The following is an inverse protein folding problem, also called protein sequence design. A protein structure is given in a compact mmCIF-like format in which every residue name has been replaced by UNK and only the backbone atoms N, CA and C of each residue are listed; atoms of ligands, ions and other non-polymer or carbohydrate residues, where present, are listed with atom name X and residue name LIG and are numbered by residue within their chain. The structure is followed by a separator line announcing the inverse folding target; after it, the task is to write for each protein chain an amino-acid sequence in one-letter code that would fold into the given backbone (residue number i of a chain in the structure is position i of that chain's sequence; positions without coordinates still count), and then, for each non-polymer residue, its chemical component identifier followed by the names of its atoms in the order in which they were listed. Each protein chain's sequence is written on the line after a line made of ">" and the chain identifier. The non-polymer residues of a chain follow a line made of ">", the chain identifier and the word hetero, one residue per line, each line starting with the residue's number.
data_IF_909347866957
#
_entry.id   IF_909347866957
#
_cell.length_a   1.000
_cell.length_b   1.000
_cell.length_c   1.000
_cell.angle_alpha   90.00
_cell.angle_beta   90.00
_cell.angle_gamma   90.00
#
_symmetry.space_group_name_H-M   'P 1'
#
loop_
_entity.id
_entity.type
_entity.pdbx_description
1 polymer ?
#
# COMPACT_ATOMS: atom_id res chain seq x y z
N UNK A 1 10.08 -22.49 3.49
CA UNK A 1 8.79 -22.74 2.89
C UNK A 1 9.66 -20.75 1.43
N UNK A 2 9.12 -21.76 0.28
CA UNK A 2 9.85 -21.66 -0.44
C UNK A 2 9.08 -20.03 -0.58
N UNK A 3 9.81 -19.00 -1.54
CA UNK A 3 8.97 -17.95 -2.22
C UNK A 3 8.35 -18.00 -3.54
N UNK A 4 7.13 -17.53 -3.81
CA UNK A 4 6.75 -17.77 -5.14
C UNK A 4 7.60 -16.61 -5.82
N UNK A 5 8.47 -17.45 -7.12
CA UNK A 5 9.12 -16.70 -8.16
C UNK A 5 10.70 -17.67 -8.03
N UNK A 6 11.07 -18.04 -6.54
CA UNK A 6 12.31 -18.94 -6.93
C UNK A 6 12.42 -20.03 -7.19
N UNK A 7 10.94 -20.96 -8.02
CA UNK A 7 11.31 -22.24 -8.08
C UNK A 7 11.94 -21.96 -9.61
N UNK A 8 13.76 -22.87 -9.23
CA UNK A 8 14.03 -22.88 -10.82
C UNK A 8 13.13 -24.26 -12.02
N UNK A 9 12.85 -23.86 -12.61
CA UNK A 9 12.36 -24.73 -14.01
C UNK A 9 10.57 -24.52 -13.59
N UNK A 10 10.17 -23.71 -13.18
CA UNK A 10 8.65 -23.04 -13.46
C UNK A 10 8.81 -21.66 -13.94
N UNK A 11 8.49 -21.41 -15.11
CA UNK A 11 7.93 -20.60 -15.37
C UNK A 11 6.54 -20.09 -15.63
N UNK A 12 6.44 -19.40 -14.09
CA UNK A 12 5.16 -19.00 -13.37
C UNK A 12 5.08 -17.59 -14.04
N UNK A 13 3.76 -17.43 -14.89
CA UNK A 13 4.45 -15.49 -15.57
C UNK A 13 4.35 -14.73 -13.75
N UNK A 14 5.08 -14.65 -13.71
CA UNK A 14 5.46 -13.25 -12.53
C UNK A 14 5.44 -11.76 -13.41
N UNK A 15 3.67 -11.72 -13.28
CA UNK A 15 3.50 -9.81 -13.82
C UNK A 15 3.74 -8.76 -13.02
N UNK A 16 4.72 -8.11 -13.64
CA UNK A 16 4.89 -7.53 -12.70
C UNK A 16 3.54 -5.97 -13.07
N UNK A 17 2.42 -6.14 -12.24
CA UNK A 17 1.59 -5.70 -12.93
C UNK A 17 1.83 -4.20 -12.18
N UNK A 18 2.03 -3.02 -12.80
CA UNK A 18 2.08 -1.73 -12.19
C UNK A 18 0.87 -1.92 -11.23
N UNK A 19 0.29 -1.50 -10.04
CA UNK A 19 -0.66 -1.80 -9.11
C UNK A 19 -1.15 -0.03 -10.04
N UNK A 20 -2.58 -0.43 -11.07
CA UNK A 20 -3.41 0.64 -11.46
C UNK A 20 -3.47 1.84 -10.71
N UNK A 21 -2.90 2.76 -10.93
CA UNK A 21 -2.74 3.93 -10.68
C UNK A 21 -3.06 4.25 -9.03
N UNK A 22 -2.00 4.49 -7.94
CA UNK A 22 -1.89 3.71 -6.72
C UNK A 22 -2.28 5.69 -6.29
N UNK A 23 -3.05 5.65 -5.42
CA UNK A 23 -3.19 6.60 -4.85
C UNK A 23 -2.19 7.50 -4.03
N UNK A 24 -2.18 8.53 -4.75
CA UNK A 24 -0.73 9.14 -3.30
C UNK A 24 -1.68 10.03 -2.43
N UNK A 25 -1.85 9.71 -1.13
CA UNK A 25 -2.51 10.45 -0.25
C UNK A 25 -1.56 10.87 0.80
N UNK A 26 -2.04 12.11 1.88
CA UNK A 26 -1.40 12.31 2.88
C UNK A 26 -1.76 11.42 4.50
N UNK A 27 -0.85 11.72 5.33
CA UNK A 27 -1.12 11.15 6.38
C UNK A 27 -2.70 11.62 6.77
N UNK A 28 -2.68 12.76 7.05
CA UNK A 28 -4.21 13.60 7.51
C UNK A 28 -5.41 12.22 6.41
N UNK A 29 -5.20 12.35 5.27
CA UNK A 29 -6.52 11.82 4.42
C UNK A 29 -6.50 10.33 4.96
N UNK A 30 -5.46 9.22 5.16
CA UNK A 30 -5.77 8.73 5.98
C UNK A 30 -6.88 8.29 7.01
N UNK A 31 -6.19 9.21 7.94
CA UNK A 31 -7.41 9.25 9.41
C UNK A 31 -8.59 10.24 9.38
N UNK A 32 -8.68 10.63 7.95
CA UNK A 32 -10.37 11.35 7.76
C UNK A 32 -11.31 10.31 7.45
N UNK A 33 -12.51 9.71 8.05
CA UNK A 33 -13.69 9.06 8.12
C UNK A 33 -14.21 9.90 6.89
N UNK A 34 -13.88 11.14 6.50
CA UNK A 34 -15.04 11.72 5.41
C UNK A 34 -14.14 11.87 4.14
N UNK A 35 -12.41 11.41 4.00
CA UNK A 35 -12.18 11.55 2.43
C UNK A 35 -12.38 9.82 1.87
N UNK A 36 -12.80 10.32 0.64
CA UNK A 36 -12.81 9.22 0.12
C UNK A 36 -12.12 8.04 -0.20
N UNK A 37 -10.84 8.24 0.27
CA UNK A 37 -10.10 6.89 0.36
C UNK A 37 -10.38 6.06 1.08
N UNK A 38 -10.90 6.33 1.77
CA UNK A 38 -11.88 5.68 3.34
C UNK A 38 -12.80 5.19 3.20
N UNK A 39 -13.41 5.31 1.89
CA UNK A 39 -15.18 5.17 2.17
C UNK A 39 -15.09 4.17 0.94
N UNK A 40 -15.49 2.72 0.97
CA UNK A 40 -15.12 1.59 0.43
C UNK A 40 -15.82 1.81 -1.08
N UNK A 41 -17.28 2.51 -1.04
CA UNK A 41 -17.82 2.11 -2.34
C UNK A 41 -17.19 3.25 -3.47
N UNK A 42 -16.01 4.26 -2.82
CA UNK A 42 -15.73 5.73 -3.74
C UNK A 42 -14.12 4.73 -3.79
N UNK A 43 -13.24 4.31 -3.13
CA UNK A 43 -12.21 4.05 -3.21
C UNK A 43 -11.80 2.33 -3.19
N UNK A 44 -12.84 1.45 -3.13
CA UNK A 44 -12.50 -0.14 -3.35
C UNK A 44 -11.53 -0.85 -1.99
N UNK A 45 -11.56 0.08 -0.55
CA UNK A 45 -10.98 -0.16 0.49
C UNK A 45 -11.44 -1.70 1.18
N UNK A 46 -10.84 -2.50 1.12
CA UNK A 46 -10.95 -3.88 1.92
C UNK A 46 -9.77 -4.16 2.34
N UNK A 47 -9.43 -4.94 3.77
CA UNK A 47 -8.51 -5.47 4.74
C UNK A 47 -7.20 -6.08 3.54
N UNK A 48 -5.87 -5.39 3.67
CA UNK A 48 -4.77 -5.65 2.94
C UNK A 48 -4.80 -4.87 1.61
N UNK A 49 -6.00 -3.98 1.34
CA UNK A 49 -5.42 -3.12 -0.07
C UNK A 49 -4.66 -2.12 0.54
N UNK A 50 -3.83 -1.68 -0.53
CA UNK A 50 -2.58 -0.78 -0.37
C UNK A 50 -2.74 0.36 -0.67
N UNK A 51 -1.88 1.68 -0.27
CA UNK A 51 -2.31 2.93 -0.89
C UNK A 51 -0.75 3.57 -0.94
N UNK A 52 -0.72 4.54 -1.63
CA UNK A 52 0.94 5.17 -1.72
C UNK A 52 0.82 6.34 -0.58
N UNK A 53 1.32 6.62 0.61
CA UNK A 53 1.59 7.71 1.51
C UNK A 53 2.45 8.75 1.28
N UNK A 54 2.18 9.69 1.18
CA UNK A 54 3.41 10.90 1.49
C UNK A 54 3.57 11.42 2.73
N UNK A 55 4.54 11.40 3.39
CA UNK A 55 4.52 11.65 5.10
C UNK A 55 4.97 13.22 5.17
N UNK A 56 4.61 13.30 6.74
CA UNK A 56 4.98 14.85 6.82
C UNK A 56 6.40 15.00 6.75
N UNK A 57 7.40 14.36 6.72
CA UNK A 57 8.89 14.38 6.28
C UNK A 57 9.21 14.05 4.59
N UNK A 58 8.26 14.28 4.48
CA UNK A 58 8.46 15.01 2.76
C UNK A 58 8.67 12.85 1.92
N UNK A 59 8.70 12.24 2.70
CA UNK A 59 9.14 10.37 2.07
C UNK A 59 7.92 10.09 1.25
N UNK A 60 7.65 8.92 0.66
CA UNK A 60 6.71 8.02 0.76
C UNK A 60 7.26 6.82 0.54
N UNK A 61 5.91 6.35 1.23
CA UNK A 61 6.07 4.70 1.56
C UNK A 61 4.48 4.10 1.45
N UNK A 62 4.43 2.93 1.74
CA UNK A 62 2.80 2.23 1.95
C UNK A 62 1.98 2.11 3.21
N UNK A 63 0.65 2.59 2.79
CA UNK A 63 -0.13 2.12 4.08
C UNK A 63 -0.85 1.14 3.27
N UNK A 64 -1.29 -0.14 4.37
CA UNK A 64 -2.27 -0.87 4.57
C UNK A 64 -3.46 -1.37 5.33
N UNK A 65 -4.45 -1.10 4.32
CA UNK A 65 -5.88 -1.08 5.34
C UNK A 65 -6.07 -2.00 6.39
N UNK A 66 -6.68 -2.19 7.69
CA UNK A 66 -6.65 -2.95 8.49
C UNK A 66 -8.12 -3.28 8.11
N UNK A 67 -9.03 -2.91 7.69
CA UNK A 67 -10.51 -2.80 7.83
C UNK A 67 -10.90 -2.15 6.48
N UNK A 68 -12.10 -2.25 6.28
CA UNK A 68 -13.13 -1.64 5.12
C UNK A 68 -14.14 -0.35 6.00
N UNK A 69 -14.50 -0.26 6.87
CA UNK A 69 -15.30 0.91 7.38
C UNK A 69 -14.49 2.21 7.04
N UNK A 70 -14.50 3.66 7.06
CA UNK A 70 -13.99 4.88 7.03
C UNK A 70 -13.32 5.09 8.22
N UNK A 71 -13.63 4.39 9.34
CA UNK A 71 -12.67 4.78 10.94
C UNK A 71 -12.15 3.47 10.93
N UNK A 72 -11.56 2.27 10.23
CA UNK A 72 -10.72 1.30 10.54
C UNK A 72 -9.41 1.91 9.84
N UNK A 73 -8.04 1.64 10.64
CA UNK A 73 -7.01 2.24 10.65
C UNK A 73 -6.15 1.82 9.46
N UNK A 74 -5.30 2.46 9.14
CA UNK A 74 -4.11 2.15 7.78
C UNK A 74 -2.97 1.68 8.84
N UNK A 75 -2.39 0.99 8.66
CA UNK A 75 -1.30 0.64 9.11
C UNK A 75 0.15 0.82 7.99
N UNK A 76 0.61 1.92 8.39
CA UNK A 76 1.73 2.65 7.54
C UNK A 76 2.65 1.65 7.94
N UNK A 77 3.77 1.66 6.61
CA UNK A 77 4.82 1.18 6.76
C UNK A 77 6.22 1.91 6.83
N UNK A 78 6.68 1.34 8.09
CA UNK A 78 7.97 2.04 8.32
C UNK A 78 9.07 1.91 7.55
N UNK A 79 9.79 2.64 6.73
CA UNK A 79 10.93 2.19 5.89
C UNK A 79 11.84 2.62 7.07
N UNK A 80 12.67 1.84 7.57
CA UNK A 80 13.76 2.09 8.18
C UNK A 80 14.99 2.07 7.33
N UNK A 81 15.50 3.04 6.98
CA UNK A 81 16.80 2.89 5.97
C UNK A 81 17.61 2.31 6.73
N UNK A 82 17.96 1.15 6.06
CA UNK A 82 19.61 0.90 5.46
C UNK A 82 19.76 -0.15 4.27
N UNK A 83 18.94 0.11 3.62
CA UNK A 83 19.24 -1.07 2.26
C UNK A 83 18.55 -0.61 1.38
N UNK A 84 17.66 0.56 0.96
CA UNK A 84 17.52 1.44 -0.23
C UNK A 84 18.66 1.73 -0.75
N UNK A 85 19.54 0.75 -2.11
CA UNK A 85 20.24 1.42 -3.00
C UNK A 85 19.16 1.26 -4.14
N UNK A 86 19.09 2.41 -4.73
CA UNK A 86 18.62 2.53 -6.14
C UNK A 86 19.94 2.05 -7.08
N UNK A 87 19.16 0.68 -8.07
CA UNK A 87 20.03 -0.25 -8.94
C UNK A 87 19.54 0.54 -10.08
#
# INVERSE_FOLDING_TARGET
>A
MGITGDKIGKSVQTFSVSGAANALVTEANLKSATHPINIKHLSGKYEGCYVAVKLASGKVTFAIAQGEAPTDAWSILDLSATDAVPV
#
